data_IF_741339389420
#
_entry.id   IF_741339389420
#
_cell.length_a   1.000
_cell.length_b   1.000
_cell.length_c   1.000
_cell.angle_alpha   90.00
_cell.angle_beta   90.00
_cell.angle_gamma   90.00
#
_symmetry.space_group_name_H-M   'P 1'
#
loop_
_entity.id
_entity.type
_entity.pdbx_description
1 polymer ?
#
# COMPACT_ATOMS: atom_id res chain seq x y z
N UNK A 1 14.71 16.30 -23.77
CA UNK A 1 12.86 16.03 -23.59
C UNK A 1 12.90 14.56 -23.80
N UNK A 2 12.57 13.64 -22.44
CA UNK A 2 12.60 12.51 -22.20
C UNK A 2 10.97 12.45 -22.80
N UNK A 3 10.48 11.62 -23.89
CA UNK A 3 8.89 11.42 -24.21
C UNK A 3 8.34 10.74 -23.29
N UNK A 4 6.97 11.17 -23.60
CA UNK A 4 5.52 10.34 -22.49
C UNK A 4 6.12 8.96 -21.83
N UNK A 5 6.21 8.15 -22.83
CA UNK A 5 6.65 6.50 -22.71
C UNK A 5 7.32 6.53 -21.48
N UNK A 6 9.01 7.42 -21.73
CA UNK A 6 9.94 7.00 -20.70
C UNK A 6 9.88 7.38 -19.47
N UNK A 7 9.29 8.53 -19.45
CA UNK A 7 8.57 9.18 -18.17
C UNK A 7 8.00 7.53 -17.38
N UNK A 8 7.06 6.97 -18.21
CA UNK A 8 5.89 5.96 -17.36
C UNK A 8 6.21 4.79 -17.42
N UNK A 9 7.48 4.40 -18.23
CA UNK A 9 8.31 3.15 -17.48
C UNK A 9 9.61 3.73 -16.74
N UNK A 10 10.25 4.99 -16.42
CA UNK A 10 10.61 5.05 -15.11
C UNK A 10 9.53 5.41 -13.81
N UNK A 11 8.57 5.65 -14.08
CA UNK A 11 7.56 5.68 -13.01
C UNK A 11 6.99 4.66 -12.14
N UNK A 12 7.10 3.48 -13.45
CA UNK A 12 6.52 1.99 -12.97
C UNK A 12 7.85 1.29 -12.63
N UNK A 13 8.90 1.50 -13.06
CA UNK A 13 9.99 0.57 -12.55
C UNK A 13 10.51 1.03 -10.94
N UNK A 14 10.17 2.31 -10.56
CA UNK A 14 10.36 2.88 -9.48
C UNK A 14 9.39 2.71 -8.37
N UNK A 15 7.82 2.05 -9.36
CA UNK A 15 6.89 1.68 -8.31
C UNK A 15 6.74 0.20 -7.60
N UNK A 16 7.46 -0.52 -8.87
CA UNK A 16 7.87 -2.08 -8.51
C UNK A 16 8.46 -1.45 -6.78
N UNK A 17 9.34 -0.75 -6.61
CA UNK A 17 9.79 -0.30 -5.45
C UNK A 17 8.98 -0.20 -4.21
N UNK A 18 8.34 0.99 -4.81
CA UNK A 18 8.37 1.30 -3.63
C UNK A 18 6.58 1.06 -3.44
N UNK A 19 6.16 -0.03 -4.44
CA UNK A 19 5.16 -0.54 -3.89
C UNK A 19 4.81 -1.52 -3.25
N UNK A 20 6.17 -2.61 -3.51
CA UNK A 20 6.94 -3.63 -2.58
C UNK A 20 7.37 -3.22 -1.25
N UNK A 21 7.71 -2.35 -1.08
CA UNK A 21 8.16 -1.59 0.49
C UNK A 21 6.72 -1.02 0.88
N UNK A 22 5.66 -0.55 0.03
CA UNK A 22 4.36 -0.34 0.91
C UNK A 22 3.40 -1.47 1.20
N UNK A 23 3.31 -2.91 0.22
CA UNK A 23 2.74 -4.05 -0.03
C UNK A 23 3.47 -4.48 1.63
N UNK A 24 4.69 -4.91 1.66
CA UNK A 24 5.04 -5.51 2.81
C UNK A 24 4.75 -4.91 3.88
N UNK A 25 5.38 -3.21 4.43
CA UNK A 25 5.07 -2.74 5.92
C UNK A 25 3.32 -2.34 6.18
N UNK A 26 2.25 -2.57 4.95
CA UNK A 26 0.64 -2.99 5.11
C UNK A 26 0.50 -4.34 5.74
N UNK A 27 1.65 -5.18 5.14
CA UNK A 27 1.09 -6.73 5.16
C UNK A 27 1.67 -6.75 7.19
N UNK A 28 2.13 -6.43 7.49
CA UNK A 28 3.03 -6.68 8.66
C UNK A 28 2.57 -5.87 9.67
N UNK A 29 1.83 -4.51 9.28
CA UNK A 29 0.72 -3.70 10.03
C UNK A 29 -0.93 -5.25 9.90
N UNK A 30 -1.34 -5.04 8.92
CA UNK A 30 -2.10 -5.97 9.22
C UNK A 30 -2.50 -6.92 9.80
N UNK A 31 -1.25 -8.15 9.73
CA UNK A 31 -0.72 -9.33 10.55
C UNK A 31 -0.72 -9.00 12.06
N UNK A 32 0.00 -7.78 12.40
CA UNK A 32 0.24 -7.43 13.91
C UNK A 32 -1.36 -7.05 14.45
N UNK A 33 -2.21 -6.50 13.68
CA UNK A 33 -3.66 -6.06 13.86
C UNK A 33 -4.40 -6.85 13.88
N UNK A 34 -4.24 -7.91 12.85
CA UNK A 34 -4.85 -9.37 12.89
C UNK A 34 -4.55 -10.34 14.17
N UNK A 35 -3.45 -10.21 14.44
CA UNK A 35 -3.12 -11.04 16.07
C UNK A 35 -3.84 -10.03 17.01
N UNK A 36 -3.44 -8.94 17.11
CA UNK A 36 -4.45 -8.58 18.41
C UNK A 36 -5.75 -8.10 18.51
N UNK A 37 -6.23 -8.10 17.26
CA UNK A 37 -7.67 -7.69 17.84
C UNK A 37 -8.63 -9.29 17.21
N UNK A 38 -7.99 -10.58 16.17
CA UNK A 38 -8.55 -11.55 16.01
C UNK A 38 -7.75 -12.80 16.47
N UNK A 39 -6.90 -12.91 17.26
CA UNK A 39 -5.42 -13.93 17.40
C UNK A 39 -5.38 -14.65 16.35
N UNK A 40 -5.43 -13.99 15.25
CA UNK A 40 -4.48 -14.73 14.04
C UNK A 40 -4.49 -13.65 13.00
N UNK A 41 -2.92 -13.95 12.63
CA UNK A 41 -1.88 -13.20 11.75
C UNK A 41 -2.66 -13.08 10.47
N UNK A 42 -2.80 -13.98 10.18
CA UNK A 42 -3.39 -14.75 8.36
C UNK A 42 -4.66 -13.69 8.06
N UNK A 43 -5.57 -14.15 9.04
CA UNK A 43 -7.01 -13.47 8.82
C UNK A 43 -7.26 -12.33 7.82
N UNK A 44 -7.20 -11.38 7.94
CA UNK A 44 -6.53 -10.14 7.15
C UNK A 44 -6.53 -10.36 6.38
N UNK A 45 -5.28 -10.74 6.09
CA UNK A 45 -4.38 -11.38 4.58
C UNK A 45 -5.62 -12.03 3.59
N UNK A 46 -6.36 -12.54 3.77
CA UNK A 46 -7.47 -13.55 3.17
C UNK A 46 -8.56 -12.38 2.78
N UNK A 47 -8.68 -11.40 3.06
CA UNK A 47 -9.83 -10.78 2.83
C UNK A 47 -9.46 -10.28 0.89
N UNK A 48 -8.50 -9.98 0.58
CA UNK A 48 -8.53 -9.47 -0.82
C UNK A 48 -8.71 -10.91 -2.00
N UNK A 49 -8.40 -11.94 -1.53
CA UNK A 49 -8.69 -13.34 -2.40
C UNK A 49 -10.05 -13.52 -2.70
N UNK A 50 -11.09 -12.63 -2.16
CA UNK A 50 -12.44 -12.72 -2.56
C UNK A 50 -12.71 -12.32 -4.00
N UNK A 51 -11.68 -11.64 -4.41
CA UNK A 51 -11.73 -10.77 -5.57
C UNK A 51 -12.01 -12.29 -6.76
N UNK A 52 -10.98 -13.50 -6.31
CA UNK A 52 -11.19 -14.71 -7.07
C UNK A 52 -12.52 -15.67 -6.13
N UNK A 53 -12.47 -15.64 -5.33
CA UNK A 53 -13.40 -16.84 -4.39
C UNK A 53 -14.25 -16.42 -3.66
N UNK A 54 -14.46 -15.17 -4.09
CA UNK A 54 -16.08 -14.75 -3.45
C UNK A 54 -16.15 -14.08 -1.81
N UNK A 55 -17.11 -13.35 -1.36
CA UNK A 55 -17.23 -12.52 -0.18
C UNK A 55 -17.29 -13.60 1.04
N UNK A 56 -17.07 -15.12 1.23
CA UNK A 56 -16.71 -15.88 2.25
C UNK A 56 -15.14 -15.62 2.48
N UNK A 57 -14.31 -15.64 1.62
CA UNK A 57 -13.06 -15.88 1.37
C UNK A 57 -12.34 -14.53 2.78
N UNK A 58 -13.03 -13.49 3.47
CA UNK A 58 -12.50 -12.52 3.96
C UNK A 58 -12.87 -13.37 5.61
N UNK A 59 -13.54 -14.16 5.81
CA UNK A 59 -13.91 -15.21 7.04
C UNK A 59 -13.24 -15.96 7.24
N UNK A 60 -12.22 -16.57 6.43
CA UNK A 60 -11.18 -17.60 6.64
C UNK A 60 -10.41 -17.38 7.65
N UNK A 61 -10.13 -17.86 9.07
CA UNK A 61 -9.26 -17.88 10.05
C UNK A 61 -8.19 -17.73 9.68
N UNK A 62 -7.51 -18.86 9.50
CA UNK A 62 -6.66 -19.60 8.87
C UNK A 62 -5.47 -19.34 7.72
N UNK A 63 -4.17 -19.70 8.32
CA UNK A 63 -3.44 -19.65 6.87
C UNK A 63 -3.61 -20.18 5.95
N UNK A 64 -3.73 -20.07 4.74
CA UNK A 64 -4.13 -20.90 3.33
C UNK A 64 -2.52 -20.54 2.28
N UNK A 65 -2.64 -21.52 1.30
CA UNK A 65 -2.16 -20.83 -0.33
C UNK A 65 -3.56 -20.07 -0.66
N UNK A 66 -4.08 -20.69 -0.79
CA UNK A 66 -5.35 -20.60 -1.60
C UNK A 66 -6.02 -19.31 -1.25
N UNK A 67 -5.90 -18.68 -0.05
CA UNK A 67 -6.53 -17.41 0.79
C UNK A 67 -5.37 -16.35 0.79
N UNK A 68 -4.87 -16.63 1.68
CA UNK A 68 -3.48 -16.03 2.33
C UNK A 68 -2.39 -15.72 1.16
N UNK A 69 -2.23 -16.60 0.21
CA UNK A 69 -0.85 -16.28 -0.76
C UNK A 69 -1.88 -15.17 -2.04
N UNK A 70 -2.90 -15.59 -2.11
CA UNK A 70 -3.60 -15.10 -3.39
C UNK A 70 -4.03 -13.53 -3.10
N UNK A 71 -4.41 -13.77 -1.92
CA UNK A 71 -4.84 -12.41 -1.29
C UNK A 71 -3.64 -11.25 -0.89
N UNK A 72 -2.36 -11.78 -0.52
CA UNK A 72 -1.26 -10.85 -0.36
C UNK A 72 -0.59 -10.54 -1.66
N UNK A 73 -0.93 -11.44 -3.33
CA UNK A 73 -0.74 -11.01 -4.46
C UNK A 73 -1.90 -10.31 -4.91
N UNK A 74 -2.57 -9.88 -4.72
CA UNK A 74 -3.73 -8.96 -4.83
C UNK A 74 -3.62 -7.90 -4.36
N UNK A 75 -3.13 -8.00 -2.96
CA UNK A 75 -2.92 -6.80 -2.26
C UNK A 75 -1.65 -5.88 -3.02
N UNK A 76 -0.53 -7.22 -2.92
CA UNK A 76 0.61 -6.29 -3.76
C UNK A 76 0.43 -5.35 -5.04
N UNK A 77 -0.04 -6.40 -6.01
CA UNK A 77 -0.21 -5.83 -7.47
C UNK A 77 -1.48 -4.32 -7.21
N UNK A 78 -2.47 -4.56 -6.30
CA UNK A 78 -2.94 -3.05 -6.07
C UNK A 78 -1.65 -1.91 -5.13
N UNK A 79 -1.33 -2.35 -4.46
CA UNK A 79 0.05 -1.44 -3.71
C UNK A 79 1.15 -0.88 -4.82
N UNK A 80 1.63 -1.95 -6.19
CA UNK A 80 2.51 -1.53 -6.78
C UNK A 80 1.63 -0.21 -7.73
N UNK A 81 0.14 -0.82 -8.54
CA UNK A 81 -0.55 -0.02 -9.12
C UNK A 81 -0.77 1.61 -8.21
N UNK A 82 -1.58 1.57 -7.01
CA UNK A 82 -1.39 2.90 -6.69
C UNK A 82 0.40 3.67 -6.44
N UNK A 83 1.31 3.01 -6.38
CA UNK A 83 2.62 3.70 -6.31
C UNK A 83 3.02 3.86 -7.55
N UNK A 84 2.31 3.35 -8.48
CA UNK A 84 2.67 3.82 -10.13
C UNK A 84 1.92 5.86 -10.07
N UNK A 85 0.90 5.65 -9.81
CA UNK A 85 0.54 6.84 -9.87
C UNK A 85 1.05 7.69 -8.37
N UNK A 86 2.02 7.54 -7.45
CA UNK A 86 3.02 8.14 -6.17
C UNK A 86 4.14 8.61 -7.34
N UNK A 87 4.60 7.44 -7.39
CA UNK A 87 5.90 7.97 -9.10
C UNK A 87 5.71 9.13 -9.60
N UNK A 88 4.41 8.96 -10.11
CA UNK A 88 3.94 10.15 -10.87
C UNK A 88 3.73 11.19 -10.14
N UNK A 89 3.25 11.49 -9.40
CA UNK A 89 3.27 12.48 -8.43
C UNK A 89 4.27 13.39 -8.13
N UNK A 90 5.08 12.01 -7.84
CA UNK A 90 6.35 13.19 -7.46
C UNK A 90 7.44 13.17 -8.20
N UNK A 91 7.04 12.56 -10.03
CA UNK A 91 8.16 13.78 -11.15
C UNK A 91 7.74 14.42 -11.52
N UNK A 92 6.20 15.25 -10.90
CA UNK A 92 5.65 16.36 -10.88
C UNK A 92 5.98 17.17 -10.31
N UNK A 93 6.70 17.10 -8.82
CA UNK A 93 6.79 17.70 -7.87
C UNK A 93 7.90 18.39 -8.20
N UNK A 94 8.25 19.62 -7.22
CA UNK A 94 9.87 20.12 -7.14
C UNK A 94 10.46 18.84 -6.00
N UNK A 95 11.95 19.14 -5.65
CA UNK A 95 12.79 17.80 -5.26
C UNK A 95 12.30 18.50 -3.49
N UNK A 96 12.03 17.37 -3.12
CA UNK A 96 11.56 17.62 -1.55
C UNK A 96 12.60 18.81 -0.84
N UNK A 97 12.31 19.05 -0.16
CA UNK A 97 13.20 20.54 1.27
C UNK A 97 12.81 19.87 2.25
N UNK A 98 11.73 19.36 2.94
CA UNK A 98 11.95 18.25 3.96
C UNK A 98 10.95 17.35 4.39
N UNK A 99 11.09 16.57 5.29
CA UNK A 99 10.52 15.39 5.42
C UNK A 99 9.05 15.55 5.37
N UNK A 100 8.02 16.34 5.55
CA UNK A 100 6.63 16.77 5.17
C UNK A 100 6.77 16.71 3.74
N UNK A 101 7.78 17.47 2.79
CA UNK A 101 7.31 17.15 1.51
C UNK A 101 7.43 16.09 0.80
N UNK A 102 8.27 15.33 1.47
CA UNK A 102 8.00 13.64 1.33
C UNK A 102 6.95 13.06 1.20
N UNK A 103 6.69 13.03 2.35
CA UNK A 103 5.33 12.33 3.04
C UNK A 103 4.10 13.05 2.38
N UNK A 104 4.07 14.18 2.27
CA UNK A 104 2.47 14.79 1.23
C UNK A 104 2.16 14.26 0.27
N UNK A 105 3.44 13.71 -0.78
CA UNK A 105 2.50 12.77 -1.95
C UNK A 105 1.67 11.40 -1.49
N UNK A 106 3.09 10.58 -0.80
CA UNK A 106 2.17 9.29 -0.13
C UNK A 106 1.00 9.66 0.68
N UNK A 107 1.03 10.33 1.56
CA UNK A 107 -0.71 10.49 2.29
C UNK A 107 -1.67 11.04 1.22
N UNK A 108 -1.64 11.59 0.19
CA UNK A 108 -2.38 12.14 -1.26
C UNK A 108 -2.72 10.69 -1.90
N UNK A 109 -2.00 9.71 -2.14
CA UNK A 109 -1.70 8.62 -2.93
C UNK A 109 -3.27 7.60 -1.80
N UNK A 110 -2.18 7.58 -0.63
CA UNK A 110 -3.34 6.35 0.28
C UNK A 110 -4.79 7.11 0.41
N UNK A 111 -5.04 8.18 0.31
CA UNK A 111 -6.08 8.88 0.83
C UNK A 111 -6.75 8.75 -0.77
N UNK A 112 -6.68 8.71 -1.94
CA UNK A 112 -7.00 8.40 -3.08
C UNK A 112 -7.53 6.60 -3.40
N UNK A 113 -6.32 6.10 -2.40
CA UNK A 113 -6.45 4.41 -3.02
C UNK A 113 -7.28 4.07 -1.89
N UNK A 114 -7.81 4.90 -0.34
CA UNK A 114 -8.54 4.16 0.91
C UNK A 114 -9.90 4.51 0.31
N UNK A 115 -10.13 6.00 -0.63
CA UNK A 115 -11.78 6.34 -1.21
C UNK A 115 -12.32 5.57 -2.59
N UNK A 116 -11.19 5.11 -3.08
CA UNK A 116 -11.70 3.78 -3.91
C UNK A 116 -12.14 2.91 -3.87
N UNK A 117 -11.68 2.56 -2.64
CA UNK A 117 -11.37 0.85 -2.11
C UNK A 117 -12.75 0.61 -1.35
N UNK A 118 -13.14 2.00 -0.55
CA UNK A 118 -14.14 1.67 0.14
C UNK A 118 -15.69 2.74 -0.66
N UNK A 119 -15.47 4.11 -1.80
CA UNK A 119 -16.19 4.22 -1.93
C UNK A 119 -17.12 4.09 -3.35
N UNK A 120 -16.11 3.68 -4.13
CA UNK A 120 -16.03 3.71 -5.71
C UNK A 120 -15.88 1.83 -5.91
N UNK A 121 -15.08 1.04 -5.19
CA UNK A 121 -14.93 0.03 -5.98
C UNK A 121 -16.22 -1.60 -5.45
N UNK A 122 -16.76 -2.02 -5.75
CA UNK A 122 -17.78 -2.97 -6.18
C UNK A 122 -17.51 -3.78 -4.40
N UNK A 123 -18.57 -4.04 -3.49
CA UNK A 123 -17.96 -4.65 -2.49
C UNK A 123 -17.22 -5.97 -2.44
N UNK A 124 -17.48 -6.77 -3.43
CA UNK A 124 -16.98 -8.03 -4.42
C UNK A 124 -15.42 -7.62 -4.18
N UNK A 125 -14.69 -6.60 -4.48
CA UNK A 125 -13.77 -5.86 -5.35
C UNK A 125 -13.18 -4.84 -4.00
N UNK A 126 -13.42 -4.79 -2.67
CA UNK A 126 -13.04 -4.00 -1.65
C UNK A 126 -11.12 -5.45 -1.50
N UNK A 127 -10.81 -4.34 -0.29
CA UNK A 127 -9.73 -5.02 0.13
C UNK A 127 -10.19 -6.19 1.24
N UNK A 128 -11.06 -5.77 2.13
CA UNK A 128 -11.68 -7.37 2.63
C UNK A 128 -11.88 -7.18 3.83
N UNK A 129 -10.30 -6.28 4.31
CA UNK A 129 -9.68 -6.01 5.15
C UNK A 129 -10.85 -5.18 6.26
N UNK A 130 -11.85 -4.64 6.24
CA UNK A 130 -12.87 -3.70 6.69
C UNK A 130 -13.67 -4.69 7.41
N UNK A 131 -13.53 -5.94 7.05
CA UNK A 131 -14.55 -7.15 7.78
C UNK A 131 -14.45 -7.34 9.10
N UNK A 132 -12.29 -7.63 8.92
CA UNK A 132 -11.89 -8.39 9.76
C UNK A 132 -11.18 -7.53 10.99
N UNK A 133 -10.81 -5.69 10.36
CA UNK A 133 -10.25 -5.23 11.27
C UNK A 133 -11.45 -3.67 11.63
N UNK A 134 -10.79 -3.34 13.15
CA UNK A 134 -11.87 -2.25 13.35
C UNK A 134 -11.35 -0.66 12.24
N UNK A 135 -11.92 -0.10 12.44
CA UNK A 135 -11.54 1.53 11.51
C UNK A 135 -10.23 2.03 12.17
N UNK A 136 -10.01 1.91 13.37
CA UNK A 136 -8.78 2.19 13.94
C UNK A 136 -7.26 2.09 13.39
N UNK A 137 -7.37 0.30 13.33
CA UNK A 137 -6.86 -0.63 12.57
C UNK A 137 -6.12 -0.50 11.38
N UNK A 138 -7.75 -0.50 10.53
CA UNK A 138 -7.67 0.05 8.94
C UNK A 138 -6.65 1.55 8.73
N UNK A 139 -6.98 2.69 9.90
CA UNK A 139 -6.31 3.65 9.71
C UNK A 139 -4.61 3.42 9.80
N UNK A 140 -4.28 2.57 11.02
CA UNK A 140 -3.01 2.20 10.83
C UNK A 140 -2.40 1.53 9.89
N UNK A 141 -2.95 0.74 9.31
CA UNK A 141 -3.08 -0.25 7.72
C UNK A 141 -2.22 1.00 6.65
N UNK A 142 -3.20 1.80 6.97
CA UNK A 142 -3.20 2.74 5.47
C UNK A 142 -2.10 3.74 5.71
N UNK A 143 -1.88 4.06 6.82
CA UNK A 143 -0.63 4.86 7.61
C UNK A 143 0.79 4.05 6.86
N UNK A 144 0.54 3.08 7.85
CA UNK A 144 2.07 2.25 7.59
C UNK A 144 1.99 2.27 5.60
N UNK A 145 1.05 1.82 5.19
CA UNK A 145 1.23 1.76 3.85
C UNK A 145 1.85 3.09 3.12
N UNK A 146 1.01 4.21 3.86
CA UNK A 146 1.75 5.52 3.14
C UNK A 146 3.31 5.85 4.07
N UNK A 147 3.49 5.37 4.69
CA UNK A 147 4.76 5.36 5.74
C UNK A 147 5.82 4.27 4.27
N UNK A 148 5.36 3.40 4.20
CA UNK A 148 6.23 2.54 2.56
C UNK A 148 6.28 3.12 1.49
N UNK A 149 5.38 3.67 0.95
CA UNK A 149 5.04 4.29 -0.16
C UNK A 149 6.27 5.80 -0.17
N UNK A 150 6.65 6.09 1.15
CA UNK A 150 7.63 7.42 1.23
C UNK A 150 9.00 6.85 1.76
N UNK A 151 9.05 6.04 2.11
CA UNK A 151 10.06 4.88 2.73
C UNK A 151 11.46 5.16 2.11
N UNK A 152 11.36 5.09 0.65
CA UNK A 152 13.11 4.94 -0.24
C UNK A 152 12.99 6.46 -0.22
N UNK A 153 12.43 7.20 -0.81
CA UNK A 153 12.35 8.90 -0.94
C UNK A 153 12.59 9.83 0.90
N UNK A 154 12.43 8.92 1.87
CA UNK A 154 12.50 9.59 3.02
C UNK A 154 14.28 8.97 3.62
N UNK A 155 14.48 7.84 2.95
CA UNK A 155 15.94 7.45 3.58
C UNK A 155 16.92 8.30 2.58
N UNK A 156 16.71 8.71 1.31
CA UNK A 156 17.18 9.40 0.36
C UNK A 156 17.34 10.74 0.75
N UNK A 157 16.45 11.49 1.17
CA UNK A 157 16.54 12.44 1.56
C UNK A 157 17.03 12.94 2.74
N UNK A 158 17.08 11.45 3.63
CA UNK A 158 17.84 11.74 5.17
C UNK A 158 19.42 11.52 5.02
N UNK A 159 19.91 10.91 3.76
CA UNK A 159 21.53 10.70 3.43
C UNK A 159 21.68 12.00 2.49
N UNK A 160 21.08 12.81 2.18
CA UNK A 160 21.30 13.89 1.22
C UNK A 160 21.38 15.14 2.71
N UNK A 161 21.03 14.96 3.34
CA UNK A 161 20.82 16.25 4.82
C UNK A 161 21.95 15.86 5.65
N UNK A 162 23.19 14.10 5.61
CA UNK A 162 23.77 14.18 6.07
C UNK A 162 25.39 14.77 5.72
N UNK A 163 25.51 14.68 4.32
CA UNK A 163 26.70 15.09 3.76
C UNK A 163 26.72 16.38 3.96
N UNK A 164 28.36 16.18 4.62
CA UNK A 164 28.51 17.41 4.51
C UNK A 164 28.89 18.53 3.35
N UNK A 165 29.03 19.89 3.15
CA UNK A 165 28.93 20.55 2.31
C UNK A 165 30.39 20.84 1.56
#
# INVERSE_FOLDING_TARGET
MNGPLTRWKHAFGNALVSGTVASITSTVALSMLGKAELDRSAAPLNGPSQWIWGRHAPYQNQFSLRYTIVGYLIHHSASVFWATWYEKLRQRLPPARNAMAVLAPAAVITTAAYTVDFHFTPQRLTPGFERRLSKRSLLTVYAAFALGLAATALLDHYSRSREPA
#
